data_IF_400404986687
#
_entry.id   IF_400404986687
#
_cell.length_a   1.000
_cell.length_b   1.000
_cell.length_c   1.000
_cell.angle_alpha   90.00
_cell.angle_beta   90.00
_cell.angle_gamma   90.00
#
_symmetry.space_group_name_H-M   'P 1'
#
loop_
_entity.id
_entity.type
_entity.pdbx_description
1 polymer ?
#
# COMPACT_ATOMS: atom_id res chain seq x y z
N UNK A 1 14.05 13.71 0.24
CA UNK A 1 12.14 12.93 -0.36
C UNK A 1 12.38 12.01 1.17
N UNK A 2 11.29 12.44 2.22
CA UNK A 2 11.17 11.82 2.84
C UNK A 2 10.16 10.75 3.22
N UNK A 3 10.36 10.03 3.97
CA UNK A 3 9.30 8.71 4.12
C UNK A 3 8.59 8.67 5.41
N UNK A 4 7.23 8.49 6.13
CA UNK A 4 6.50 8.79 7.08
C UNK A 4 5.56 7.35 6.67
N UNK A 5 5.97 6.44 7.66
CA UNK A 5 5.01 5.18 8.22
C UNK A 5 3.64 5.17 8.91
N UNK A 6 2.70 4.49 7.26
CA UNK A 6 1.22 5.09 7.59
C UNK A 6 0.86 3.80 8.57
N UNK A 7 0.63 4.58 10.05
CA UNK A 7 0.47 3.81 11.33
C UNK A 7 -0.61 4.83 12.15
N UNK A 8 -0.98 4.03 13.04
CA UNK A 8 -2.15 4.90 14.00
C UNK A 8 -1.51 5.89 14.73
N UNK A 9 0.24 6.35 14.74
CA UNK A 9 0.90 6.96 15.48
C UNK A 9 0.85 8.31 14.39
N UNK A 10 1.21 8.19 13.11
CA UNK A 10 1.39 9.18 12.21
C UNK A 10 0.66 9.41 11.11
N UNK A 11 -0.86 8.70 11.96
CA UNK A 11 -2.01 9.06 10.98
C UNK A 11 -2.36 10.47 10.59
N UNK A 12 -2.44 11.08 11.87
CA UNK A 12 -2.61 12.90 11.29
C UNK A 12 -1.34 13.51 10.88
N UNK A 13 -0.40 13.44 10.77
CA UNK A 13 1.13 14.04 10.05
C UNK A 13 0.61 13.86 8.50
N UNK A 14 0.16 12.35 7.85
CA UNK A 14 -0.23 11.61 6.78
C UNK A 14 -1.39 12.71 6.20
N UNK A 15 -1.77 12.98 7.19
CA UNK A 15 -3.59 13.57 6.44
C UNK A 15 -2.64 14.96 6.04
N UNK A 16 -1.95 15.87 7.06
CA UNK A 16 -1.52 17.31 6.37
C UNK A 16 -0.12 16.85 5.23
N UNK A 17 0.13 16.09 4.75
CA UNK A 17 1.15 15.88 3.91
C UNK A 17 -0.14 15.83 2.44
N UNK A 18 -1.19 15.36 2.58
CA UNK A 18 -2.19 15.04 1.73
C UNK A 18 -2.59 16.28 1.39
N UNK A 19 -3.24 17.30 2.54
CA UNK A 19 -3.65 17.97 2.72
C UNK A 19 -2.82 19.53 1.75
N UNK A 20 -1.44 19.14 1.93
CA UNK A 20 -0.40 19.86 1.47
C UNK A 20 0.00 20.53 0.01
N UNK A 21 -0.47 18.60 -0.56
CA UNK A 21 -0.35 18.18 -1.56
C UNK A 21 1.13 17.83 -1.96
N UNK A 22 2.09 17.85 -1.12
CA UNK A 22 3.14 17.03 -1.16
C UNK A 22 3.65 15.76 -1.50
N UNK A 23 2.64 14.47 -1.03
CA UNK A 23 2.61 13.22 -1.43
C UNK A 23 3.11 12.98 -2.91
N UNK A 24 4.09 11.86 -3.15
CA UNK A 24 4.67 11.71 -4.23
C UNK A 24 4.20 10.30 -4.33
N UNK A 25 4.22 9.45 -3.40
CA UNK A 25 3.69 7.91 -3.32
C UNK A 25 3.44 7.74 -2.14
N UNK A 26 2.53 6.94 -2.12
CA UNK A 26 2.22 6.09 -0.84
C UNK A 26 1.85 4.51 -1.20
N UNK A 27 2.59 3.38 -0.42
CA UNK A 27 3.07 2.10 -1.05
C UNK A 27 2.60 1.47 0.59
N UNK A 28 1.62 0.47 0.17
CA UNK A 28 1.46 -1.00 0.69
C UNK A 28 1.80 -2.39 0.73
N UNK A 29 2.47 -2.96 1.62
CA UNK A 29 2.77 -4.13 1.39
C UNK A 29 2.62 -4.80 2.33
N UNK A 30 1.63 -6.26 1.88
CA UNK A 30 0.74 -6.97 2.45
C UNK A 30 1.63 -8.53 2.05
N UNK A 31 0.98 -9.18 3.41
CA UNK A 31 1.32 -10.47 3.15
C UNK A 31 -0.27 -11.35 3.17
N UNK A 32 0.17 -12.55 2.37
CA UNK A 32 -1.37 -13.10 2.05
C UNK A 32 -0.93 -14.87 1.27
N UNK A 33 -0.66 -15.69 2.38
CA UNK A 33 -0.55 -16.98 1.84
C UNK A 33 1.11 -17.38 1.63
N UNK A 34 2.03 -16.62 2.03
CA UNK A 34 3.32 -16.27 1.33
C UNK A 34 3.20 -15.97 0.37
N UNK A 35 2.80 -15.30 -0.42
CA UNK A 35 2.79 -13.98 -1.28
C UNK A 35 2.98 -12.78 -0.65
N UNK A 36 3.78 -11.93 -0.82
CA UNK A 36 3.81 -10.56 -1.19
C UNK A 36 2.95 -9.59 -2.08
N UNK A 37 2.14 -8.90 -1.54
CA UNK A 37 1.14 -8.06 -2.33
C UNK A 37 1.52 -6.63 -2.34
N UNK A 38 2.08 -5.85 -2.98
CA UNK A 38 2.06 -4.52 -3.06
C UNK A 38 1.02 -3.75 -3.99
N UNK A 39 0.90 -2.71 -3.41
CA UNK A 39 0.10 -1.24 -4.08
C UNK A 39 0.47 0.02 -3.49
N UNK A 40 1.26 0.68 -4.90
CA UNK A 40 1.74 2.02 -5.02
C UNK A 40 1.14 2.84 -5.74
N UNK A 41 0.43 4.06 -4.83
CA UNK A 41 -0.51 5.17 -5.75
C UNK A 41 0.45 6.45 -5.81
N UNK A 42 0.71 6.60 -7.05
CA UNK A 42 1.67 7.52 -8.06
C UNK A 42 1.09 8.96 -8.33
N UNK A 43 1.10 9.75 -7.48
CA UNK A 43 0.68 10.47 -6.95
C UNK A 43 1.10 11.51 -8.81
N UNK A 44 1.74 11.74 -9.12
CA UNK A 44 1.81 12.10 -10.25
C UNK A 44 1.54 11.82 -11.50
N UNK A 45 1.40 10.27 -11.46
CA UNK A 45 0.42 9.72 -12.72
C UNK A 45 -0.95 9.49 -12.32
N UNK A 46 -1.19 9.57 -11.17
CA UNK A 46 -2.40 9.23 -11.06
C UNK A 46 -2.99 8.06 -11.47
N UNK A 47 -2.19 7.01 -10.91
CA UNK A 47 -2.65 5.66 -11.07
C UNK A 47 -2.04 4.75 -10.01
N UNK A 48 -2.35 3.78 -9.61
CA UNK A 48 -1.72 2.37 -9.15
C UNK A 48 -1.21 1.56 -9.42
N UNK A 49 0.12 1.26 -9.40
CA UNK A 49 0.93 -0.03 -9.31
C UNK A 49 0.56 -0.89 -8.38
N UNK A 50 0.40 -2.28 -9.37
CA UNK A 50 0.13 -3.49 -8.14
C UNK A 50 1.08 -4.87 -8.47
N UNK A 51 1.98 -5.27 -7.80
CA UNK A 51 2.71 -6.08 -8.06
C UNK A 51 2.27 -7.53 -7.32
N UNK A 52 2.32 -8.25 -7.07
CA UNK A 52 2.10 -9.57 -6.64
C UNK A 52 3.69 -10.45 -6.75
N UNK A 53 4.61 -11.16 -5.59
CA UNK A 53 5.81 -11.66 -5.62
C UNK A 53 5.80 -12.33 -4.46
N UNK A 54 7.03 -13.64 -4.58
CA UNK A 54 6.92 -14.44 -3.78
C UNK A 54 7.88 -13.64 -2.23
N UNK A 55 7.84 -14.18 -1.27
CA UNK A 55 8.56 -13.53 0.33
C UNK A 55 9.44 -13.78 0.10
N UNK A 56 10.56 -14.40 -1.09
CA UNK A 56 11.56 -14.72 -1.25
C UNK A 56 12.36 -13.09 -2.02
N UNK A 57 11.14 -12.89 -3.12
CA UNK A 57 11.62 -11.50 -3.88
C UNK A 57 12.69 -12.24 -5.17
N UNK A 58 12.62 -13.56 -5.19
CA UNK A 58 13.22 -14.04 -6.23
C UNK A 58 12.13 -14.23 -7.39
N UNK A 59 10.89 -13.68 -7.50
CA UNK A 59 10.18 -14.01 -8.68
C UNK A 59 8.82 -12.85 -8.67
N UNK A 60 8.61 -12.40 -9.31
CA UNK A 60 7.33 -11.46 -9.62
C UNK A 60 6.47 -12.27 -10.69
N UNK A 61 5.28 -12.72 -9.95
CA UNK A 61 4.17 -13.30 -10.19
C UNK A 61 3.65 -12.61 -11.37
N UNK A 62 3.01 -11.48 -10.70
CA UNK A 62 1.66 -10.66 -11.52
C UNK A 62 2.51 -9.12 -11.39
N UNK A 63 2.16 -7.95 -12.32
CA UNK A 63 2.06 -6.64 -12.37
C UNK A 63 1.06 -6.10 -13.12
N UNK A 64 0.44 -4.86 -12.55
CA UNK A 64 -0.69 -4.07 -13.01
C UNK A 64 -0.58 -2.68 -13.00
N UNK A 65 -0.85 -2.01 -13.65
CA UNK A 65 -0.73 -1.09 -13.75
C UNK A 65 -2.26 -0.65 -14.03
N UNK A 66 -3.19 0.27 -12.88
CA UNK A 66 -4.87 0.68 -12.68
C UNK A 66 -4.87 2.35 -12.48
N UNK A 67 -6.03 2.57 -13.03
CA UNK A 67 -6.64 3.98 -12.50
C UNK A 67 -7.30 3.88 -11.34
N UNK A 68 -8.10 2.61 -11.29
CA UNK A 68 -8.96 2.63 -9.96
C UNK A 68 -8.51 1.04 -9.06
N UNK A 69 -8.65 1.12 -8.43
CA UNK A 69 -8.48 -0.04 -7.33
C UNK A 69 -9.71 -0.96 -7.22
N UNK A 70 -9.33 -2.45 -7.28
CA UNK A 70 -11.24 -2.99 -6.94
C UNK A 70 -11.39 -2.67 -5.43
N UNK A 71 -12.54 -3.04 -5.05
CA UNK A 71 -13.24 -2.63 -3.57
C UNK A 71 -12.64 -3.11 -2.41
N UNK A 72 -12.01 -4.82 -2.81
CA UNK A 72 -10.68 -5.28 -2.05
C UNK A 72 -9.62 -4.65 -2.24
N UNK A 73 -9.32 -4.41 -3.17
CA UNK A 73 -7.96 -3.68 -3.05
C UNK A 73 -8.14 -2.42 -2.28
N UNK A 74 -9.28 -1.81 -2.54
CA UNK A 74 -9.20 -0.82 -1.50
C UNK A 74 -9.01 -0.74 -0.47
N UNK A 75 -9.79 -1.80 0.17
CA UNK A 75 -9.26 -2.32 1.86
C UNK A 75 -8.30 -2.65 2.35
N UNK A 76 -7.46 -3.51 0.98
CA UNK A 76 -5.98 -3.62 1.34
C UNK A 76 -5.06 -2.71 1.37
N UNK A 77 -5.26 -1.87 0.63
CA UNK A 77 -4.57 -0.42 0.55
C UNK A 77 -4.95 0.57 2.04
N UNK A 78 -5.98 0.61 2.25
CA UNK A 78 -6.47 1.07 3.86
C UNK A 78 -5.99 0.84 4.55
N UNK A 79 -5.41 -0.20 4.83
CA UNK A 79 -4.81 -0.85 6.24
C UNK A 79 -3.82 -0.15 6.66
N UNK A 80 -3.46 -0.22 8.09
CA UNK A 80 -2.09 0.70 8.51
C UNK A 80 -1.32 -0.60 9.09
N UNK A 81 -0.16 0.28 8.56
CA UNK A 81 1.40 -0.78 9.17
C UNK A 81 0.82 -1.59 10.35
N UNK A 82 0.73 -3.26 10.57
CA UNK A 82 0.61 -4.07 11.64
C UNK A 82 -1.19 -4.56 11.50
N UNK A 83 -2.06 -4.12 10.44
CA UNK A 83 -3.50 -4.70 10.84
C UNK A 83 -3.70 -5.80 10.28
N UNK A 84 -4.43 -6.58 10.46
CA UNK A 84 -4.89 -7.55 9.79
C UNK A 84 -6.33 -7.59 9.22
N UNK A 85 -7.00 -8.54 8.24
CA UNK A 85 -8.13 -8.15 7.85
C UNK A 85 -8.15 -9.74 7.22
N UNK A 86 -9.54 -10.70 7.32
CA UNK A 86 -9.90 -11.55 6.64
C UNK A 86 -10.91 -11.69 5.57
N UNK A 87 -10.38 -11.65 4.20
CA UNK A 87 -10.92 -11.43 3.29
C UNK A 87 -12.22 -12.29 3.31
N UNK A 88 -12.95 -12.04 2.05
CA UNK A 88 -14.32 -12.80 1.86
C UNK A 88 -14.34 -14.40 1.09
N UNK A 89 -12.73 -14.25 1.29
CA UNK A 89 -12.29 -15.75 0.55
C UNK A 89 -11.53 -16.69 1.51
N UNK A 90 -11.32 -16.23 2.83
CA UNK A 90 -10.99 -16.34 4.08
C UNK A 90 -9.29 -16.74 3.92
N UNK A 91 -8.94 -15.70 3.25
CA UNK A 91 -7.36 -15.18 3.30
C UNK A 91 -7.36 -14.74 4.60
N UNK A 92 -5.81 -14.42 5.46
CA UNK A 92 -5.66 -13.51 6.75
C UNK A 92 -4.61 -12.42 5.38
N UNK A 93 -5.43 -11.38 5.29
CA UNK A 93 -4.18 -10.52 4.72
C UNK A 93 -3.41 -9.57 5.90
N UNK A 94 -2.11 -9.88 5.86
CA UNK A 94 -1.59 -8.56 6.91
C UNK A 94 -0.97 -7.56 6.40
N UNK A 95 -0.95 -6.76 7.01
CA UNK A 95 -0.09 -5.36 6.68
C UNK A 95 1.17 -5.34 7.10
N UNK A 96 2.04 -5.51 5.72
CA UNK A 96 3.70 -5.32 7.10
C UNK A 96 4.26 -3.95 6.50
N UNK A 97 4.22 -3.11 5.79
CA UNK A 97 4.84 -1.80 5.61
C UNK A 97 3.70 -1.29 5.13
N UNK A 98 3.10 0.07 5.28
CA UNK A 98 2.45 1.13 4.62
C UNK A 98 3.52 2.66 4.91
N UNK A 99 4.04 3.00 3.58
CA UNK A 99 4.68 4.37 3.54
C UNK A 99 4.51 5.18 2.70
N UNK A 100 4.50 6.54 2.92
CA UNK A 100 4.08 7.42 2.83
C UNK A 100 5.24 8.26 2.09
N UNK A 101 5.77 8.69 0.68
CA UNK A 101 6.56 9.31 0.23
C UNK A 101 6.36 11.01 -0.62
N UNK A 102 7.04 11.71 0.74
CA UNK A 102 6.53 13.17 0.00
C UNK A 102 7.91 13.61 0.00
N UNK A 103 7.60 15.02 -0.80
CA UNK A 103 8.57 16.13 -0.86
C UNK A 103 7.92 18.11 -0.22
N UNK A 104 8.91 18.13 0.67
CA UNK A 104 8.69 19.53 0.90
C UNK A 104 9.47 20.85 0.51
#
# INVERSE_FOLDING_TARGET
MTIIEKDAENILDINELYDLGVVLFETTVLLVNNLEFSICWVEFEKLYDISVQNQEHTQIIEYNVVKELSDIQKTYFNLLKGETYEDEHGNIVKCISHSIEYGL
#
